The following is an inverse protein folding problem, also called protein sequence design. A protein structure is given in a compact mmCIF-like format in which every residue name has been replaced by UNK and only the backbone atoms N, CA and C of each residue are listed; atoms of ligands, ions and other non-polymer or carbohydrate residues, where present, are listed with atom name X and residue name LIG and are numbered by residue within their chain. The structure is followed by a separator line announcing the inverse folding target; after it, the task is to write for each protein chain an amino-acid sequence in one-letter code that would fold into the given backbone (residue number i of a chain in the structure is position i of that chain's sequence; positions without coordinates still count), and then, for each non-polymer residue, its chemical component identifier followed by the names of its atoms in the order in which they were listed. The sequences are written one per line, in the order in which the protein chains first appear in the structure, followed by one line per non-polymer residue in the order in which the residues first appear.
data_IF_045019157049
#
_entry.id   IF_045019157049
#
_cell.length_a   1.000
_cell.length_b   1.000
_cell.length_c   1.000
_cell.angle_alpha   90.00
_cell.angle_beta   90.00
_cell.angle_gamma   90.00
#
_symmetry.space_group_name_H-M   'P 1'
#
loop_
_entity.id
_entity.type
_entity.pdbx_description
1 polymer ?
#
# COMPACT_ATOMS: atom_id res chain seq x y z
N UNK A 1 -18.44 -23.39 9.90
CA UNK A 1 -17.19 -22.83 10.34
C UNK A 1 -17.15 -21.16 10.31
N UNK A 2 -15.90 -20.63 10.96
CA UNK A 2 -15.87 -19.46 10.96
C UNK A 2 -14.20 -18.65 9.92
N UNK A 3 -14.91 -18.32 8.85
CA UNK A 3 -13.53 -18.05 7.75
C UNK A 3 -13.34 -16.97 7.96
N UNK A 4 -12.21 -16.79 7.95
CA UNK A 4 -11.32 -15.22 7.81
C UNK A 4 -10.47 -15.41 6.08
N UNK A 5 -11.27 -14.64 5.64
CA UNK A 5 -10.44 -14.10 4.46
C UNK A 5 -9.42 -12.52 4.93
N UNK A 6 -8.27 -13.09 3.96
CA UNK A 6 -7.60 -11.96 4.12
C UNK A 6 -7.30 -11.61 2.67
N UNK A 7 -7.75 -10.02 1.98
CA UNK A 7 -7.30 -9.78 0.68
C UNK A 7 -5.85 -9.42 0.36
N UNK A 8 -5.24 -9.52 -0.72
CA UNK A 8 -3.82 -8.90 -0.59
C UNK A 8 -3.85 -8.22 -2.24
N UNK A 9 -3.46 -7.04 -2.13
CA UNK A 9 -3.44 -5.90 -3.23
C UNK A 9 -4.68 -5.63 -4.08
N UNK A 10 -4.48 -4.59 -4.85
CA UNK A 10 -5.55 -4.08 -5.42
C UNK A 10 -5.75 -4.56 -6.04
N UNK A 11 -5.68 -5.61 -7.16
CA UNK A 11 -5.42 -6.93 -8.10
C UNK A 11 -7.17 -7.60 -8.11
N UNK A 12 -6.69 -8.27 -6.90
CA UNK A 12 -8.07 -9.55 -6.86
C UNK A 12 -9.39 -8.93 -6.17
N UNK A 13 -9.55 -7.46 -6.09
CA UNK A 13 -10.79 -6.91 -5.47
C UNK A 13 -11.10 -6.36 -7.11
N UNK A 14 -10.21 -5.35 -8.00
CA UNK A 14 -10.48 -4.93 -9.54
C UNK A 14 -11.20 -5.66 -10.20
N UNK A 15 -10.59 -6.86 -10.15
CA UNK A 15 -11.12 -8.01 -11.16
C UNK A 15 -12.45 -8.74 -10.70
N UNK A 16 -12.57 -8.14 -9.63
CA UNK A 16 -14.04 -8.80 -9.05
C UNK A 16 -13.75 -10.11 -8.44
N UNK A 17 -12.53 -10.43 -8.13
CA UNK A 17 -12.61 -12.29 -7.76
C UNK A 17 -12.76 -12.59 -6.39
N UNK A 18 -12.56 -11.19 -5.62
CA UNK A 18 -12.98 -11.02 -4.01
C UNK A 18 -14.03 -11.10 -3.87
N UNK A 19 -14.94 -10.01 -4.51
CA UNK A 19 -17.18 -10.10 -3.86
C UNK A 19 -17.53 -11.22 -4.81
N UNK A 20 -16.71 -12.18 -6.12
CA UNK A 20 -17.31 -13.28 -5.74
C UNK A 20 -17.25 -14.41 -4.88
N UNK A 21 -15.90 -14.88 -4.88
CA UNK A 21 -15.50 -15.40 -3.78
C UNK A 21 -16.03 -15.60 -2.31
N UNK A 22 -15.83 -14.23 -2.07
CA UNK A 22 -16.65 -13.72 -0.57
C UNK A 22 -18.06 -14.49 -0.41
N UNK A 23 -18.91 -13.37 -1.41
CA UNK A 23 -20.24 -13.94 -1.91
C UNK A 23 -20.55 -15.63 -1.97
N UNK A 24 -19.48 -16.61 -2.17
CA UNK A 24 -19.59 -17.95 -2.53
C UNK A 24 -19.65 -19.04 -1.28
N UNK A 25 -18.41 -18.29 -0.71
CA UNK A 25 -18.12 -18.74 1.20
C UNK A 25 -19.63 -18.47 1.76
N UNK A 26 -19.74 -17.07 1.77
CA UNK A 26 -21.14 -17.10 2.47
C UNK A 26 -22.22 -17.77 2.44
N UNK A 27 -22.09 -18.21 1.69
CA UNK A 27 -23.43 -19.44 1.64
C UNK A 27 -23.51 -20.45 2.01
N UNK A 28 -22.32 -20.98 3.18
CA UNK A 28 -22.14 -21.89 3.39
C UNK A 28 -21.54 -22.06 5.29
N UNK A 29 -20.84 -20.32 5.27
CA UNK A 29 -19.91 -20.01 6.42
C UNK A 29 -20.32 -18.71 6.51
N UNK A 30 -19.83 -18.61 8.41
CA UNK A 30 -19.17 -17.31 8.63
C UNK A 30 -18.37 -16.71 8.38
N UNK A 31 -18.32 -15.63 7.75
CA UNK A 31 -17.13 -14.92 6.51
C UNK A 31 -16.83 -13.73 7.31
N UNK A 32 -15.62 -13.40 7.65
CA UNK A 32 -14.74 -11.99 7.71
C UNK A 32 -14.05 -11.63 6.84
N UNK A 33 -14.45 -10.81 5.95
CA UNK A 33 -12.88 -10.56 4.95
C UNK A 33 -12.60 -9.16 5.63
N UNK A 34 -11.16 -8.86 5.26
CA UNK A 34 -9.57 -7.77 5.51
C UNK A 34 -9.27 -7.54 5.00
N UNK A 35 -8.85 -6.25 4.32
CA UNK A 35 -7.29 -5.73 3.64
C UNK A 35 -6.93 -4.75 4.06
N UNK A 36 -5.59 -4.60 4.66
CA UNK A 36 -4.76 -3.75 4.97
C UNK A 36 -3.96 -3.02 4.16
N UNK A 37 -3.40 -3.44 3.06
CA UNK A 37 -3.14 -2.72 2.29
C UNK A 37 -3.45 -1.21 1.32
N UNK A 38 -2.17 -0.25 1.47
CA UNK A 38 -3.08 1.12 1.11
C UNK A 38 -3.81 1.17 -0.37
N UNK A 39 -3.54 0.38 -1.08
CA UNK A 39 -4.05 0.22 -2.59
C UNK A 39 -4.61 -0.38 -2.76
N UNK A 40 -5.03 -1.72 -1.97
CA UNK A 40 -6.63 -2.25 -1.96
C UNK A 40 -7.19 -2.17 -1.43
N UNK A 41 -7.13 -1.15 -0.25
CA UNK A 41 -8.09 -0.06 0.40
C UNK A 41 -8.80 0.72 -0.50
N UNK A 42 -8.17 1.43 -1.57
CA UNK A 42 -8.15 2.25 -2.43
C UNK A 42 -9.37 1.55 -3.78
N UNK A 43 -9.04 0.21 -4.09
CA UNK A 43 -10.04 -0.82 -4.50
C UNK A 43 -11.36 -1.05 -4.13
N UNK A 44 -11.05 -1.39 -2.58
CA UNK A 44 -12.10 -1.39 -2.10
C UNK A 44 -13.39 -0.57 -2.20
N UNK A 45 -12.56 0.50 -1.70
CA UNK A 45 -13.77 1.93 -2.20
C UNK A 45 -14.15 1.55 -3.30
N UNK A 46 -13.43 1.86 -4.55
CA UNK A 46 -13.90 2.07 -5.84
C UNK A 46 -15.18 0.95 -5.73
N UNK A 47 -14.66 -0.55 -5.85
CA UNK A 47 -15.78 -1.54 -5.68
C UNK A 47 -17.14 -1.52 -4.83
N UNK A 48 -17.27 -0.22 -4.06
CA UNK A 48 -18.21 0.03 -3.37
C UNK A 48 -18.55 -1.27 -1.99
N UNK A 49 -16.98 -2.28 -2.14
CA UNK A 49 -16.85 -3.04 -0.97
C UNK A 49 -17.26 -2.69 0.89
N UNK A 50 -16.60 -1.55 1.21
CA UNK A 50 -16.26 -1.32 2.35
C UNK A 50 -17.44 -2.09 3.27
N UNK A 51 -18.42 -2.95 3.22
CA UNK A 51 -19.43 -2.94 4.04
C UNK A 51 -19.59 -4.49 4.05
N UNK A 52 -18.51 -5.16 3.30
CA UNK A 52 -17.99 -6.20 2.75
C UNK A 52 -16.72 -6.85 3.57
N UNK A 53 -15.87 -5.81 3.62
CA UNK A 53 -14.72 -5.85 3.69
C UNK A 53 -13.97 -4.82 4.70
N UNK A 54 -13.52 -5.64 5.75
CA UNK A 54 -12.85 -4.47 6.38
C UNK A 54 -11.45 -3.93 6.38
N UNK A 55 -12.06 -2.42 6.38
CA UNK A 55 -10.69 -1.89 5.65
C UNK A 55 -9.81 -0.90 7.02
N UNK A 56 -10.63 -1.00 7.79
CA UNK A 56 -10.09 -0.07 9.53
C UNK A 56 -8.68 0.28 9.58
N UNK A 57 -7.85 -1.28 9.67
CA UNK A 57 -6.70 -1.26 10.02
C UNK A 57 -5.62 -1.82 8.98
N UNK A 58 -4.55 -0.75 8.75
CA UNK A 58 -3.50 -1.08 7.57
C UNK A 58 -2.11 -2.20 8.12
N UNK A 59 -2.76 -3.60 8.87
CA UNK A 59 -1.79 -4.47 8.78
C UNK A 59 -1.22 -5.56 7.41
N UNK A 60 -0.81 -5.63 7.17
CA UNK A 60 -0.13 -7.26 6.79
C UNK A 60 -1.07 -8.15 7.04
N UNK A 61 -1.12 -9.20 5.82
CA UNK A 61 -1.34 -10.66 5.95
C UNK A 61 -0.74 -11.31 7.00
N UNK A 62 -0.18 -11.68 7.29
CA UNK A 62 0.20 -12.22 8.21
C UNK A 62 -0.41 -12.08 9.79
N UNK A 63 0.11 -10.51 10.01
CA UNK A 63 -0.90 -10.03 10.94
C UNK A 63 -2.27 -9.95 11.22
N UNK A 64 -2.83 -9.92 10.06
CA UNK A 64 -4.38 -10.06 9.93
C UNK A 64 -4.51 -11.49 10.59
N UNK A 65 -4.06 -12.32 10.00
CA UNK A 65 -4.17 -13.63 10.29
C UNK A 65 -4.01 -14.07 11.86
N UNK A 66 -2.72 -13.56 12.33
CA UNK A 66 -2.35 -13.82 13.82
C UNK A 66 -3.25 -13.07 14.53
N UNK A 67 -3.95 -11.76 14.57
CA UNK A 67 -5.10 -11.03 15.29
C UNK A 67 -6.35 -11.88 14.99
N UNK A 68 -6.57 -12.49 13.92
CA UNK A 68 -8.03 -13.19 13.88
C UNK A 68 -7.76 -14.85 14.63
N UNK A 69 -7.15 -15.01 15.24
CA UNK A 69 -6.56 -16.51 15.35
C UNK A 69 -7.76 -17.49 16.25
N UNK A 70 -7.78 -16.62 17.25
CA UNK A 70 -9.24 -17.02 18.18
C UNK A 70 -10.47 -16.74 17.80
N UNK A 71 -10.76 -16.47 16.55
CA UNK A 71 -11.94 -16.06 15.99
C UNK A 71 -12.58 -16.77 14.84
N UNK A 72 -11.19 -17.19 14.58
CA UNK A 72 -11.43 -18.05 12.97
C UNK A 72 -11.02 -19.54 13.25
N UNK A 73 -11.92 -20.39 12.39
CA UNK A 73 -11.28 -21.96 12.02
C UNK A 73 -10.18 -22.03 11.09
N UNK A 74 -10.13 -21.45 9.91
CA UNK A 74 -9.61 -21.17 8.89
C UNK A 74 -9.15 -19.99 8.36
N UNK A 75 -7.95 -20.07 8.05
CA UNK A 75 -7.65 -18.56 7.35
C UNK A 75 -7.49 -18.85 6.15
N UNK A 76 -7.99 -18.15 4.92
CA UNK A 76 -8.20 -17.97 3.28
C UNK A 76 -7.00 -16.74 2.70
N UNK A 77 -6.22 -16.98 2.41
CA UNK A 77 -5.49 -15.93 1.46
C UNK A 77 -6.12 -15.69 0.12
N UNK A 78 -6.67 -14.65 0.22
CA UNK A 78 -7.08 -14.02 -1.79
C UNK A 78 -6.30 -13.05 -2.26
N UNK A 79 -5.37 -13.80 -3.11
CA UNK A 79 -4.16 -12.80 -3.76
C UNK A 79 -4.16 -13.23 -5.42
N UNK A 80 -3.91 -12.10 -6.33
CA UNK A 80 -3.55 -12.22 -7.68
C UNK A 80 -2.17 -11.28 -7.52
N UNK A 81 -1.03 -12.68 -8.01
CA UNK A 81 0.18 -11.95 -7.56
C UNK A 81 0.37 -11.22 -9.36
N UNK A 82 1.54 -11.04 -9.51
CA UNK A 82 1.67 -10.21 -10.96
C UNK A 82 2.07 -11.64 -11.92
N UNK A 83 2.86 -12.67 -11.71
CA UNK A 83 2.06 -14.16 -11.81
C UNK A 83 1.91 -15.29 -10.86
N UNK A 84 1.94 -15.95 -11.71
CA UNK A 84 1.52 -17.66 -10.63
C UNK A 84 2.24 -17.69 -9.54
N UNK A 85 3.84 -17.39 -10.15
CA UNK A 85 5.34 -17.50 -9.35
C UNK A 85 5.34 -16.93 -8.07
N UNK A 86 5.42 -15.33 -8.87
CA UNK A 86 5.28 -14.22 -7.43
C UNK A 86 4.68 -14.20 -6.69
N UNK A 87 3.36 -14.68 -6.64
CA UNK A 87 2.18 -14.85 -5.98
C UNK A 87 1.88 -15.94 -4.88
N UNK A 88 2.52 -17.27 -5.71
CA UNK A 88 3.11 -18.65 -4.78
C UNK A 88 4.24 -18.13 -3.99
N UNK A 89 5.68 -17.26 -4.34
CA UNK A 89 6.16 -17.07 -3.47
C UNK A 89 5.72 -15.97 -2.28
N UNK A 90 4.56 -14.71 -2.51
CA UNK A 90 4.09 -14.31 -1.52
C UNK A 90 3.67 -15.33 -0.83
N UNK A 91 2.78 -15.90 -1.13
CA UNK A 91 2.07 -16.82 0.18
C UNK A 91 2.96 -17.72 0.88
N UNK A 92 4.22 -18.42 0.10
CA UNK A 92 5.04 -18.47 1.43
C UNK A 92 5.68 -17.82 2.38
N UNK A 93 5.77 -16.95 2.03
CA UNK A 93 6.27 -15.56 2.77
C UNK A 93 5.43 -15.28 4.01
N UNK A 94 4.33 -15.13 3.87
CA UNK A 94 2.84 -15.37 4.80
C UNK A 94 3.12 -16.22 5.56
N UNK A 95 2.97 -17.58 4.81
CA UNK A 95 2.71 -19.10 5.44
C UNK A 95 4.11 -19.46 6.67
N UNK A 96 4.86 -18.65 6.39
CA UNK A 96 6.33 -18.54 7.29
C UNK A 96 6.25 -18.09 8.49
N UNK A 97 5.55 -16.68 8.41
CA UNK A 97 5.03 -16.25 9.87
C UNK A 97 3.81 -16.42 10.54
N UNK A 98 3.08 -17.67 9.88
CA UNK A 98 2.31 -17.81 11.02
C UNK A 98 2.54 -19.36 11.80
N UNK A 99 1.92 -18.93 13.18
CA UNK A 99 2.21 -19.80 13.78
C UNK A 99 0.90 -21.12 13.11
N UNK A 100 1.75 -22.66 14.15
CA UNK A 100 1.05 -23.94 13.58
C UNK A 100 -0.46 -24.30 14.05
N UNK A 101 -1.21 -22.90 14.89
CA UNK A 101 -2.60 -22.83 15.75
C UNK A 101 -3.59 -22.85 14.81
N UNK A 102 -3.75 -22.25 13.05
CA UNK A 102 -4.53 -21.60 12.84
C UNK A 102 -3.73 -22.44 10.93
N UNK A 103 -5.23 -23.27 10.66
CA UNK A 103 -5.07 -23.99 8.95
C UNK A 103 -4.92 -22.53 8.25
N UNK A 104 -4.38 -22.63 7.29
CA UNK A 104 -3.76 -21.48 6.02
C UNK A 104 -3.98 -22.22 5.02
N UNK A 105 -5.01 -21.62 3.77
CA UNK A 105 -4.96 -21.90 2.27
C UNK A 105 -5.16 -20.89 1.40
N UNK A 106 -4.61 -20.84 0.69
CA UNK A 106 -3.90 -19.50 -0.38
C UNK A 106 -4.63 -19.55 -1.27
N UNK A 107 -5.62 -18.98 -2.10
CA UNK A 107 -6.32 -19.37 -3.47
C UNK A 107 -5.23 -17.97 -4.11
N UNK A 108 -4.96 -18.40 -5.10
CA UNK A 108 -3.61 -17.67 -6.09
C UNK A 108 -4.43 -17.78 -7.44
N UNK A 109 -4.56 -16.08 -8.05
CA UNK A 109 -5.33 -15.56 -9.17
C UNK A 109 -6.51 -16.71 -9.62
N UNK A 110 -7.56 -16.74 -9.21
CA UNK A 110 -8.55 -17.56 -9.34
C UNK A 110 -9.16 -17.10 -10.62
N UNK A 111 -9.26 -16.45 -11.06
CA UNK A 111 -10.12 -16.28 -12.49
C UNK A 111 -8.96 -16.34 -14.28
N UNK A 112 -7.42 -16.97 -13.79
CA UNK A 112 -6.45 -16.59 -14.76
C UNK A 112 -6.30 -18.62 -14.53
N UNK A 113 -4.46 -18.34 -14.37
CA UNK A 113 -3.88 -19.75 -14.10
C UNK A 113 -3.83 -20.51 -12.24
N UNK A 114 -5.12 -20.27 -12.07
CA UNK A 114 -5.44 -20.04 -10.30
C UNK A 114 -5.23 -21.58 -9.55
N UNK A 115 -4.88 -21.08 -8.55
CA UNK A 115 -4.76 -22.30 -7.69
C UNK A 115 -5.11 -22.37 -6.17
N UNK A 116 -5.16 -23.54 -5.30
CA UNK A 116 -5.88 -23.65 -4.08
C UNK A 116 -4.47 -23.89 -3.35
N UNK A 117 -3.69 -23.54 -2.59
CA UNK A 117 -2.35 -24.18 -2.15
C UNK A 117 -2.79 -23.79 -0.39
N UNK A 118 -2.41 -25.23 0.51
CA UNK A 118 -2.22 -25.61 1.38
C UNK A 118 -0.29 -25.78 2.12
N UNK A 119 -0.14 -25.46 3.25
CA UNK A 119 1.26 -25.57 3.87
C UNK A 119 1.04 -26.60 4.38
N UNK A 120 0.64 -27.21 5.32
CA UNK A 120 0.14 -28.10 6.31
C UNK A 120 -0.68 -29.58 6.35
N UNK A 121 -0.40 -30.57 6.68
CA UNK A 121 -1.37 -31.58 6.28
C UNK A 121 -2.74 -31.40 7.00
N UNK A 122 -2.79 -30.43 8.13
CA UNK A 122 -4.67 -29.66 8.82
C UNK A 122 -4.91 -28.98 7.72
N UNK A 123 -4.17 -28.06 7.15
CA UNK A 123 -4.91 -27.23 5.88
C UNK A 123 -5.42 -28.23 4.84
N UNK A 124 -5.15 -28.78 4.24
CA UNK A 124 -5.28 -29.80 2.97
C UNK A 124 -6.49 -30.22 3.23
N UNK A 125 -7.37 -30.88 3.91
CA UNK A 125 -8.42 -30.95 4.34
C UNK A 125 -9.61 -29.73 4.04
N UNK A 126 -9.30 -28.58 4.83
CA UNK A 126 -9.88 -27.25 4.08
C UNK A 126 -9.87 -26.59 2.94
N UNK A 127 -9.05 -26.60 2.25
CA UNK A 127 -8.07 -26.47 0.44
C UNK A 127 -9.18 -27.56 0.16
N UNK A 128 -9.51 -29.04 -0.02
CA UNK A 128 -10.59 -29.28 -0.65
C UNK A 128 -11.92 -29.33 -0.52
N UNK A 129 -11.78 -28.94 1.16
CA UNK A 129 -13.48 -28.19 1.18
C UNK A 129 -13.82 -26.96 0.93
N UNK A 130 -12.84 -25.73 0.79
CA UNK A 130 -12.69 -24.71 -0.58
C UNK A 130 -13.26 -25.04 -1.44
N UNK A 131 -12.51 -25.63 -2.37
CA UNK A 131 -12.40 -26.41 -3.36
C UNK A 131 -13.60 -26.84 -3.88
N UNK A 132 -14.23 -27.56 -2.95
CA UNK A 132 -15.82 -28.11 -3.55
C UNK A 132 -16.96 -26.73 -3.59
N UNK A 133 -16.53 -26.08 -2.30
CA UNK A 133 -17.76 -25.03 -2.57
C UNK A 133 -17.67 -24.12 -3.43
N UNK A 134 -16.42 -23.57 -4.00
CA UNK A 134 -15.82 -23.04 -4.79
C UNK A 134 -16.34 -23.12 -6.31
N UNK A 135 -15.95 -24.43 -6.80
CA UNK A 135 -16.74 -25.56 -7.30
C UNK A 135 -18.24 -25.52 -7.74
N UNK A 136 -19.08 -26.02 -6.70
CA UNK A 136 -20.46 -25.83 -6.41
C UNK A 136 -21.32 -24.59 -6.60
N UNK A 137 -20.62 -23.31 -5.96
CA UNK A 137 -21.45 -22.38 -6.50
C UNK A 137 -20.90 -20.82 -6.93
N UNK A 138 -19.62 -21.23 -8.03
CA UNK A 138 -19.22 -20.27 -8.68
C UNK A 138 -18.35 -20.94 -9.51
N UNK A 139 -18.47 -22.31 -9.93
CA UNK A 139 -17.77 -22.67 -11.34
C UNK A 139 -15.96 -23.00 -11.30
N UNK A 140 -15.54 -22.81 -10.15
CA UNK A 140 -14.13 -22.38 -10.13
C UNK A 140 -13.46 -24.00 -9.93
N UNK A 141 -12.91 -24.52 -11.12
CA UNK A 141 -12.35 -25.58 -10.60
C UNK A 141 -11.06 -25.56 -10.83
N UNK A 142 -10.52 -25.30 -9.47
CA UNK A 142 -8.88 -24.95 -9.42
C UNK A 142 -8.31 -26.36 -8.64
N UNK A 143 -7.08 -26.04 -8.91
CA UNK A 143 -6.28 -27.12 -8.43
C UNK A 143 -5.43 -27.12 -7.09
N UNK A 144 -6.00 -28.18 -6.16
CA UNK A 144 -5.18 -28.04 -4.67
C UNK A 144 -4.03 -28.58 -5.24
N UNK A 145 -3.08 -28.06 -4.65
CA UNK A 145 -1.60 -27.92 -4.42
C UNK A 145 -0.73 -27.67 -2.91
N UNK A 146 0.25 -28.65 -2.38
CA UNK A 146 1.00 -28.81 -1.37
C UNK A 146 1.84 -27.41 -1.72
N UNK A 147 2.08 -26.76 -0.59
CA UNK A 147 3.74 -25.72 -0.80
C UNK A 147 4.36 -26.15 0.77
N UNK A 148 5.90 -25.10 0.60
CA UNK A 148 6.06 -25.20 1.91
C UNK A 148 6.37 -23.84 2.48
N UNK A 149 6.26 -23.53 3.63
CA UNK A 149 6.54 -22.08 3.98
C UNK A 149 7.91 -21.48 3.77
N UNK A 150 8.83 -20.50 3.21
CA UNK A 150 9.85 -19.94 2.78
C UNK A 150 10.09 -18.38 3.78
N UNK A 151 10.91 -18.20 4.50
CA UNK A 151 11.49 -17.17 5.63
C UNK A 151 11.69 -16.23 4.36
N UNK A 152 11.95 -14.78 4.54
CA UNK A 152 12.36 -14.08 4.14
C UNK A 152 13.50 -14.17 3.96
N UNK A 153 14.44 -14.06 2.68
CA UNK A 153 16.13 -14.34 2.46
C UNK A 153 16.92 -12.88 3.28
N UNK A 154 17.14 -13.41 4.48
CA UNK A 154 17.84 -12.04 5.21
C UNK A 154 18.91 -12.75 5.91
N UNK A 155 20.05 -12.47 5.25
CA UNK A 155 21.55 -12.66 5.92
C UNK A 155 22.23 -11.98 6.91
N UNK A 156 22.81 -12.39 7.96
CA UNK A 156 23.53 -11.04 8.47
C UNK A 156 25.00 -11.80 8.84
N UNK A 157 25.87 -11.70 7.83
CA UNK A 157 27.31 -11.78 8.36
C UNK A 157 28.38 -10.45 8.33
N UNK A 158 29.09 -10.82 9.67
CA UNK A 158 29.52 -9.12 10.26
C UNK A 158 28.97 -8.05 10.26
N UNK A 159 28.23 -7.91 11.02
CA UNK A 159 27.04 -6.50 10.63
C UNK A 159 26.35 -6.11 9.36
N UNK A 160 26.70 -6.48 8.51
CA UNK A 160 25.92 -6.64 7.20
C UNK A 160 24.54 -7.34 6.81
N UNK A 161 23.56 -6.87 6.68
CA UNK A 161 22.80 -7.59 6.70
C UNK A 161 22.27 -7.63 4.91
N UNK A 162 21.86 -8.26 4.40
CA UNK A 162 21.39 -8.57 3.16
C UNK A 162 19.69 -8.97 2.74
N UNK A 163 19.52 -8.45 2.57
CA UNK A 163 18.02 -9.26 2.19
C UNK A 163 17.90 -9.81 0.30
N UNK A 164 17.51 -10.83 0.07
CA UNK A 164 17.44 -10.88 -1.47
C UNK A 164 15.74 -10.59 -1.75
N UNK A 165 15.50 -10.21 -2.75
CA UNK A 165 14.20 -10.30 -3.04
C UNK A 165 14.00 -11.09 -4.52
N UNK A 166 12.80 -11.32 -4.55
CA UNK A 166 12.19 -12.73 -5.38
C UNK A 166 11.12 -12.12 -6.20
N UNK A 167 10.37 -12.38 -7.32
CA UNK A 167 9.72 -11.89 -8.26
C UNK A 167 9.61 -10.62 -8.77
N UNK A 168 10.93 -9.81 -8.73
CA UNK A 168 11.35 -8.62 -9.28
C UNK A 168 11.20 -8.75 -10.86
N UNK A 169 10.64 -8.37 -11.59
CA UNK A 169 11.11 -7.91 -13.04
C UNK A 169 12.30 -7.07 -13.32
N UNK A 170 13.37 -6.72 -14.23
CA UNK A 170 14.27 -5.63 -14.11
C UNK A 170 13.17 -4.49 -15.17
N UNK A 171 13.87 -3.66 -14.44
CA UNK A 171 13.10 -2.44 -14.96
C UNK A 171 12.11 -1.79 -13.81
N UNK A 172 11.71 -2.82 -12.80
CA UNK A 172 10.87 -2.01 -11.37
C UNK A 172 11.42 -1.30 -10.36
N UNK A 173 10.86 -0.35 -9.95
CA UNK A 173 11.46 0.48 -8.78
C UNK A 173 11.34 -0.26 -8.00
N UNK A 174 12.47 -0.70 -6.75
CA UNK A 174 12.66 -0.78 -5.11
C UNK A 174 12.47 0.14 -4.43
N UNK A 175 11.32 -0.46 -3.54
CA UNK A 175 10.46 0.71 -2.52
C UNK A 175 10.72 0.06 -1.04
N UNK A 176 11.50 0.60 -0.32
CA UNK A 176 11.86 0.31 0.92
C UNK A 176 10.70 1.58 1.89
N UNK A 177 9.99 1.03 2.97
CA UNK A 177 9.17 1.58 3.66
C UNK A 177 8.38 3.13 3.07
N UNK A 178 8.17 2.48 1.56
CA UNK A 178 7.24 3.53 0.75
C UNK A 178 8.15 4.43 0.22
N UNK A 179 9.78 4.66 0.47
CA UNK A 179 11.07 5.23 -0.25
C UNK A 179 11.49 4.57 -1.75
N UNK A 180 11.60 5.41 -2.81
CA UNK A 180 12.34 4.64 -3.99
C UNK A 180 13.82 4.14 -3.49
N UNK A 181 14.26 3.43 -3.22
CA UNK A 181 16.10 3.28 -3.58
C UNK A 181 16.69 2.94 -4.44
N UNK A 182 15.88 2.70 -5.41
CA UNK A 182 16.59 2.51 -7.00
C UNK A 182 15.66 1.65 -7.77
N UNK A 183 16.01 1.05 -9.00
CA UNK A 183 15.10 0.38 -9.85
C UNK A 183 16.17 -1.47 -9.88
N UNK A 184 15.17 -1.87 -9.90
CA UNK A 184 15.95 -3.55 -10.57
C UNK A 184 16.72 -3.54 -11.82
N UNK A 185 17.62 -4.59 -12.04
CA UNK A 185 18.20 -4.62 -13.26
C UNK A 185 18.34 -6.07 -13.39
N UNK A 186 18.10 -7.27 -12.30
CA UNK A 186 17.86 -8.45 -12.11
C UNK A 186 16.76 -9.07 -11.75
N UNK A 187 16.17 -9.92 -11.77
CA UNK A 187 15.08 -10.61 -11.56
C UNK A 187 15.35 -10.84 -10.05
N UNK A 188 16.67 -10.74 -9.16
CA UNK A 188 16.49 -11.25 -7.56
C UNK A 188 17.75 -10.41 -7.35
N UNK A 189 17.83 -8.82 -6.67
CA UNK A 189 18.28 -7.79 -6.30
C UNK A 189 18.17 -8.25 -5.41
N UNK A 190 19.32 -7.46 -4.56
CA UNK A 190 19.71 -8.02 -3.18
C UNK A 190 20.02 -6.21 -2.37
N UNK A 191 19.08 -6.38 -1.29
CA UNK A 191 19.56 -5.25 -0.72
C UNK A 191 20.27 -4.86 0.49
N UNK A 192 21.52 -4.57 0.42
CA UNK A 192 22.46 -4.40 1.67
C UNK A 192 22.47 -3.36 2.36
N UNK A 193 22.47 -3.64 3.81
CA UNK A 193 22.40 -2.53 5.23
C UNK A 193 23.80 -3.16 5.45
N UNK A 194 24.49 -2.16 6.17
CA UNK A 194 25.65 -1.95 7.36
C UNK A 194 25.20 -0.96 8.14
N UNK A 195 24.97 -1.54 9.42
CA UNK A 195 25.01 -0.45 10.75
C UNK A 195 23.40 0.20 10.61
N UNK A 196 22.50 -0.52 9.69
CA UNK A 196 20.87 0.31 9.55
C UNK A 196 21.03 1.40 8.26
N UNK A 197 22.05 1.03 7.77
CA UNK A 197 22.02 1.57 6.49
C UNK A 197 21.90 0.83 5.15
N UNK A 198 21.02 1.48 4.43
CA UNK A 198 21.30 1.07 2.32
C UNK A 198 23.00 1.58 2.23
N UNK A 199 23.70 0.33 1.78
CA UNK A 199 24.48 1.03 1.07
C UNK A 199 25.15 0.48 -0.38
N UNK A 200 24.47 -0.42 -0.47
CA UNK A 200 24.15 -1.24 -2.08
C UNK A 200 23.20 -1.93 -2.70
N UNK A 201 23.11 -1.80 -3.57
CA UNK A 201 21.70 -2.31 -4.13
C UNK A 201 22.55 -3.15 -5.33
N UNK A 202 22.37 -4.62 -4.92
CA UNK A 202 23.02 -5.68 -5.91
C UNK A 202 21.88 -5.68 -6.67
N UNK A 203 22.55 -6.22 -8.23
CA UNK A 203 21.37 -6.49 -9.27
C UNK A 203 20.19 -5.12 -9.44
N UNK A 204 20.67 -4.17 -9.18
CA UNK A 204 19.70 -3.12 -9.35
C UNK A 204 20.39 -1.65 -9.21
N UNK A 205 19.79 -0.48 -9.79
CA UNK A 205 20.63 0.79 -9.73
C UNK A 205 20.08 1.44 -8.68
N UNK A 206 20.82 2.12 -7.67
CA UNK A 206 20.48 3.25 -6.61
C UNK A 206 20.02 4.68 -7.52
N UNK A 207 18.98 4.85 -6.78
CA UNK A 207 18.31 6.17 -6.83
C UNK A 207 18.87 7.08 -5.66
N UNK A 208 20.21 8.03 -5.42
CA UNK A 208 20.85 8.64 -4.15
C UNK A 208 19.74 9.08 -3.29
N UNK A 209 18.88 9.75 -4.33
CA UNK A 209 17.81 11.30 -3.39
C UNK A 209 17.00 10.08 -2.67
N UNK A 210 16.64 8.71 -2.96
CA UNK A 210 15.95 8.02 -2.05
C UNK A 210 16.61 7.63 -1.01
N UNK A 211 18.30 7.10 -1.14
CA UNK A 211 18.57 7.02 0.15
C UNK A 211 19.02 8.13 1.09
N UNK A 212 18.56 9.50 0.42
CA UNK A 212 18.80 10.83 1.51
C UNK A 212 17.80 11.10 2.32
N UNK A 213 17.07 10.24 2.12
CA UNK A 213 15.62 10.27 2.81
C UNK A 213 14.96 8.92 3.55
N UNK A 214 16.34 8.40 3.46
CA UNK A 214 16.64 7.32 4.99
C UNK A 214 17.90 7.44 5.64
N UNK A 215 18.59 8.52 5.54
CA UNK A 215 19.63 9.01 6.22
C UNK A 215 19.70 8.87 7.74
N UNK A 216 18.38 9.81 8.62
CA UNK A 216 17.78 9.54 9.84
C UNK A 216 17.40 8.52 9.96
N UNK A 217 16.99 7.52 9.07
CA UNK A 217 16.31 6.33 9.62
C UNK A 217 17.26 4.87 10.02
N UNK A 218 16.94 4.57 10.99
CA UNK A 218 18.21 2.79 11.13
C UNK A 218 16.64 1.85 10.60
N UNK A 219 17.76 1.24 9.55
CA UNK A 219 16.77 0.25 8.52
C UNK A 219 16.94 -1.27 9.44
N UNK A 220 15.91 -1.94 9.12
CA UNK A 220 15.68 -3.20 9.70
C UNK A 220 15.21 -4.08 8.38
N UNK A 221 16.06 -4.75 7.79
CA UNK A 221 15.37 -5.92 6.25
C UNK A 221 14.46 -6.73 7.09
N UNK A 222 15.03 -7.59 7.75
CA UNK A 222 13.73 -8.24 8.51
C UNK A 222 12.83 -7.75 8.59
N UNK A 223 12.46 -6.70 8.89
CA UNK A 223 11.12 -5.68 9.01
C UNK A 223 10.67 -5.33 8.11
N UNK A 224 11.12 -4.36 7.27
CA UNK A 224 11.21 -3.54 6.72
C UNK A 224 10.37 -4.26 5.24
N UNK A 225 9.30 -3.03 4.52
CA UNK A 225 8.54 -3.49 3.64
C UNK A 225 8.91 -3.14 2.70
N UNK A 226 8.99 -4.33 1.83
CA UNK A 226 9.95 -3.72 0.45
C UNK A 226 8.54 -3.72 -0.46
N UNK A 227 8.55 -3.63 -1.35
CA UNK A 227 7.82 -3.46 -2.93
C UNK A 227 8.51 -2.99 -4.09
N UNK A 228 8.12 -4.43 -5.03
CA UNK A 228 8.37 -3.67 -6.62
C UNK A 228 7.42 -3.32 -7.39
N UNK A 229 8.12 -2.43 -8.69
CA UNK A 229 6.61 -1.77 -9.28
C UNK A 229 5.72 -1.20 -8.94
N UNK A 230 5.15 -1.52 -10.03
CA UNK A 230 3.55 -0.67 -9.88
C UNK A 230 2.76 -0.07 -8.23
N UNK A 231 2.25 0.42 -7.81
CA UNK A 231 1.19 0.33 -6.84
C UNK A 231 -0.06 -0.80 -7.01
N UNK A 232 -0.46 -0.32 -8.67
CA UNK A 232 -1.85 -0.68 -8.86
C UNK A 232 -1.86 -1.09 -10.61
N UNK A 233 -1.64 -2.22 -10.49
CA UNK A 233 -1.39 -2.79 -12.28
C UNK A 233 -2.85 -2.56 -12.97
N UNK A 234 -3.68 -3.07 -12.45
CA UNK A 234 -5.11 -2.91 -13.14
C UNK A 234 -5.56 -1.42 -13.17
N UNK A 235 -7.13 -1.62 -14.57
CA UNK A 235 -7.43 -0.44 -14.83
C UNK A 235 -8.34 -0.34 -13.63
N UNK A 236 -9.10 0.91 -13.23
CA UNK A 236 -10.27 0.48 -12.15
C UNK A 236 -11.00 2.39 -12.43
N UNK A 237 -12.03 2.63 -11.63
CA UNK A 237 -12.95 3.69 -12.04
C UNK A 237 -12.52 4.32 -10.95
N UNK A 238 -11.84 5.33 -10.49
CA UNK A 238 -12.03 5.91 -9.40
C UNK A 238 -13.33 6.42 -8.87
N UNK A 239 -13.37 6.58 -7.74
CA UNK A 239 -14.61 6.87 -6.71
C UNK A 239 -14.41 8.33 -6.17
N UNK A 240 -15.00 9.05 -6.99
CA UNK A 240 -14.78 10.39 -6.31
C UNK A 240 -15.84 10.87 -5.55
N UNK A 241 -15.18 11.07 -4.36
CA UNK A 241 -16.17 11.79 -3.21
C UNK A 241 -15.90 13.08 -3.78
N UNK A 242 -17.12 13.90 -3.57
CA UNK A 242 -17.04 15.59 -3.65
C UNK A 242 -16.40 15.91 -2.29
N UNK A 243 -15.69 17.49 -2.73
CA UNK A 243 -14.95 18.12 -1.32
C UNK A 243 -15.74 18.27 -0.10
N UNK A 244 -15.10 17.62 0.79
CA UNK A 244 -15.87 18.00 1.90
C UNK A 244 -16.03 19.24 2.14
N UNK A 245 -17.60 19.54 2.52
CA UNK A 245 -17.62 20.69 3.25
C UNK A 245 -16.68 21.99 4.14
N UNK A 246 -16.38 22.72 3.64
CA UNK A 246 -15.14 24.00 4.36
C UNK A 246 -15.66 24.57 5.74
N UNK A 247 -16.76 23.94 6.79
CA UNK A 247 -16.88 24.54 8.14
C UNK A 247 -15.54 25.49 8.92
N UNK A 248 -16.26 26.48 9.73
CA UNK A 248 -15.30 26.92 10.66
C UNK A 248 -14.28 25.66 11.38
N UNK A 249 -13.00 26.01 11.44
CA UNK A 249 -12.10 25.40 12.40
C UNK A 249 -11.64 23.45 11.68
N UNK A 250 -10.57 24.51 10.68
CA UNK A 250 -10.26 23.09 9.90
C UNK A 250 -8.69 22.48 10.31
N UNK A 251 -9.22 20.83 9.95
CA UNK A 251 -8.17 20.31 10.91
C UNK A 251 -6.77 19.80 9.36
N UNK A 252 -6.56 20.10 9.65
CA UNK A 252 -4.90 19.97 8.69
C UNK A 252 -4.10 18.90 9.16
N UNK A 253 -3.62 17.78 7.91
CA UNK A 253 -2.34 16.91 7.96
C UNK A 253 -1.26 16.98 7.21
N UNK A 254 -0.43 17.24 7.36
CA UNK A 254 0.69 17.09 7.09
C UNK A 254 1.41 15.64 6.23
N UNK A 255 1.48 15.35 5.02
CA UNK A 255 1.62 14.07 4.52
C UNK A 255 3.46 14.15 3.66
N UNK A 256 4.63 13.46 4.62
CA UNK A 256 5.80 13.83 4.34
C UNK A 256 6.53 12.06 4.04
N UNK A 257 6.79 12.21 2.45
CA UNK A 257 7.80 10.90 2.19
C UNK A 257 6.62 9.87 2.75
N UNK A 258 5.56 9.81 3.20
CA UNK A 258 4.83 8.87 3.92
C UNK A 258 3.14 8.10 3.27
N UNK A 259 3.31 8.50 1.74
CA UNK A 259 1.97 8.37 1.34
C UNK A 259 1.60 6.90 2.00
N UNK A 260 2.18 5.93 1.89
CA UNK A 260 1.24 4.93 2.28
C UNK A 260 0.90 4.42 3.10
N UNK A 261 1.22 5.68 4.34
CA UNK A 261 0.33 6.20 5.54
C UNK A 261 -0.99 6.59 5.46
N UNK A 262 -1.46 7.14 4.53
CA UNK A 262 -2.44 8.41 4.57
C UNK A 262 -3.74 8.03 5.33
N UNK A 263 -4.14 6.74 5.23
CA UNK A 263 -5.79 6.28 5.59
C UNK A 263 -5.27 6.24 7.46
N UNK A 264 -3.99 6.28 7.53
CA UNK A 264 -3.58 6.50 9.21
C UNK A 264 -3.67 7.82 9.46
N UNK A 265 -2.83 7.95 8.39
CA UNK A 265 -2.88 9.77 8.95
C UNK A 265 -3.61 10.83 8.74
N UNK A 266 -4.33 10.43 8.27
CA UNK A 266 -5.50 11.64 7.63
C UNK A 266 -6.69 11.65 8.43
N UNK A 267 -7.54 10.73 9.50
CA UNK A 267 -8.33 10.45 10.11
C UNK A 267 -9.71 11.93 9.46
N UNK A 268 -9.83 12.74 10.73
CA UNK A 268 -10.37 13.69 10.42
C UNK A 268 -10.25 14.74 9.79
N UNK A 269 -9.11 14.63 9.16
CA UNK A 269 -8.68 16.18 8.37
C UNK A 269 -9.81 16.59 7.61
N UNK A 270 -9.68 18.04 7.08
CA UNK A 270 -10.43 18.62 5.96
C UNK A 270 -9.57 18.73 5.36
N UNK A 271 -8.06 18.95 4.74
CA UNK A 271 -7.22 19.26 3.98
C UNK A 271 -5.79 18.53 4.43
N UNK A 272 -5.05 17.95 3.57
CA UNK A 272 -3.77 18.06 3.33
C UNK A 272 -2.67 18.17 2.85
N UNK A 273 -1.49 19.07 3.85
CA UNK A 273 -0.33 19.31 3.02
C UNK A 273 0.51 18.10 2.73
N UNK A 274 0.64 17.61 1.48
CA UNK A 274 1.74 16.55 0.61
C UNK A 274 3.44 17.35 0.55
N UNK A 275 4.17 16.84 0.86
CA UNK A 275 5.23 16.93 0.12
C UNK A 275 6.16 15.45 -0.60
N UNK A 276 6.95 16.57 -1.17
CA UNK A 276 6.98 15.33 -2.66
C UNK A 276 6.48 14.92 -4.06
N UNK A 277 6.77 14.47 -4.97
CA UNK A 277 5.73 14.39 -6.32
C UNK A 277 5.35 13.01 -6.04
N UNK A 278 6.21 11.99 -5.62
CA UNK A 278 5.12 10.89 -5.27
C UNK A 278 4.34 10.67 -4.19
N UNK A 279 4.97 11.09 -2.91
CA UNK A 279 3.85 11.71 -2.00
C UNK A 279 2.80 12.17 -2.35
N UNK A 280 2.56 13.69 -3.21
CA UNK A 280 1.51 14.12 -3.57
C UNK A 280 0.61 13.36 -4.44
N UNK A 281 1.24 12.35 -5.79
CA UNK A 281 0.26 11.93 -6.45
C UNK A 281 -0.72 10.67 -5.80
N UNK A 282 0.13 10.09 -4.76
CA UNK A 282 -0.25 8.86 -4.27
C UNK A 282 -1.71 9.34 -3.34
N UNK A 283 -1.15 10.33 -2.07
CA UNK A 283 -2.10 11.07 -1.42
C UNK A 283 -3.05 11.93 -2.02
N UNK A 284 -2.91 12.46 -3.02
CA UNK A 284 -3.82 13.08 -4.10
C UNK A 284 -5.10 11.72 -4.40
N UNK A 285 -4.88 11.26 -4.98
CA UNK A 285 -5.65 9.78 -5.38
C UNK A 285 -6.37 8.74 -4.84
N UNK A 286 -5.59 8.87 -2.81
CA UNK A 286 -6.09 7.77 -2.12
C UNK A 286 -7.40 9.36 -1.18
N UNK A 287 -6.93 10.04 -1.18
CA UNK A 287 -7.82 11.30 -0.61
C UNK A 287 -8.79 12.07 -1.74
N UNK A 288 -8.77 11.47 -2.89
CA UNK A 288 -10.23 11.41 -3.50
C UNK A 288 -10.71 11.24 -3.48
N UNK A 289 -11.04 9.50 -2.62
CA UNK A 289 -12.50 8.74 -2.13
C UNK A 289 -12.61 9.43 -1.34
N UNK A 290 -11.98 10.30 -0.24
CA UNK A 290 -12.19 10.81 1.16
C UNK A 290 -12.63 12.26 0.95
N UNK A 291 -12.60 12.77 -0.62
CA UNK A 291 -13.13 14.08 -0.65
C UNK A 291 -12.50 14.94 -0.05
N UNK A 292 -11.10 14.76 0.48
CA UNK A 292 -10.24 15.70 0.70
C UNK A 292 -9.41 16.23 -0.10
N UNK A 293 -9.24 17.65 -0.03
CA UNK A 293 -8.16 18.61 -0.97
C UNK A 293 -6.87 18.19 -0.58
N UNK A 294 -6.08 18.48 -1.33
CA UNK A 294 -4.36 18.68 -1.28
C UNK A 294 -3.76 20.17 -1.34
N UNK A 295 -2.75 20.50 -0.46
CA UNK A 295 -1.83 21.48 -0.80
C UNK A 295 -0.45 20.99 -1.13
N UNK A 296 -0.29 20.33 -2.66
CA UNK A 296 0.83 19.62 -2.60
C UNK A 296 2.08 20.56 -2.93
N UNK A 297 3.20 19.99 -2.68
CA UNK A 297 4.53 20.54 -3.10
C UNK A 297 5.57 19.59 -3.43
N UNK A 298 5.86 19.93 -4.51
CA UNK A 298 6.50 18.87 -5.62
C UNK A 298 7.79 19.94 -6.00
N UNK A 299 8.56 19.66 -6.52
CA UNK A 299 9.73 19.84 -7.62
C UNK A 299 9.92 19.52 -8.72
N UNK A 300 8.99 18.74 -9.44
CA UNK A 300 9.40 17.75 -10.58
C UNK A 300 10.25 16.16 -10.85
N UNK A 301 9.96 15.90 -9.65
CA UNK A 301 11.23 14.23 -9.88
C UNK A 301 10.21 13.55 -9.66
N UNK A 302 8.87 13.50 -10.31
CA UNK A 302 7.81 12.15 -10.18
C UNK A 302 8.39 11.03 -10.55
N UNK A 303 8.48 9.73 -9.94
CA UNK A 303 8.78 8.67 -9.94
C UNK A 303 7.90 7.54 -11.21
N UNK A 304 6.31 8.09 -11.19
CA UNK A 304 5.58 7.68 -12.02
C UNK A 304 5.18 6.05 -11.54
N UNK A 305 4.76 6.51 -10.39
CA UNK A 305 4.86 4.74 -9.57
C UNK A 305 3.08 4.39 -9.99
N UNK A 306 2.21 5.34 -10.06
CA UNK A 306 0.85 5.74 -10.23
C UNK A 306 0.37 6.00 -11.73
N UNK A 307 -0.09 5.55 -12.79
CA UNK A 307 -0.39 6.13 -13.97
C UNK A 307 -1.51 6.97 -14.37
N UNK A 308 -2.67 6.51 -13.36
CA UNK A 308 -3.90 7.29 -13.79
C UNK A 308 -4.34 7.68 -12.33
N UNK A 309 -3.70 8.80 -11.55
CA UNK A 309 -3.69 9.33 -10.43
C UNK A 309 -4.91 10.43 -10.76
N UNK A 310 -5.87 9.87 -9.64
CA UNK A 310 -6.81 11.40 -9.12
C UNK A 310 -6.43 12.03 -8.41
N UNK A 311 -6.77 13.57 -8.26
CA UNK A 311 -6.73 14.72 -7.84
C UNK A 311 -8.07 15.04 -7.11
N UNK A 312 -8.06 15.06 -5.83
CA UNK A 312 -9.56 16.01 -5.56
C UNK A 312 -9.89 17.57 -6.04
N UNK A 313 -11.05 17.84 -6.10
CA UNK A 313 -11.83 19.02 -6.22
C UNK A 313 -11.16 20.02 -5.28
N UNK A 314 -10.42 21.40 -5.06
CA UNK A 314 -10.09 22.19 -4.42
C UNK A 314 -9.06 21.71 -4.21
N UNK A 315 -8.16 21.21 -4.96
CA UNK A 315 -6.19 20.71 -4.33
C UNK A 315 -5.66 21.92 -5.01
N UNK A 316 -4.91 22.40 -4.64
CA UNK A 316 -3.66 23.24 -5.05
C UNK A 316 -2.47 22.28 -4.75
N UNK A 317 -1.63 22.50 -6.35
CA UNK A 317 0.10 22.06 -6.22
C UNK A 317 0.79 22.68 -6.58
N UNK A 318 1.61 23.19 -5.88
CA UNK A 318 2.46 24.33 -6.00
C UNK A 318 3.65 23.82 -6.25
N UNK A 319 4.67 23.89 -7.60
CA UNK A 319 5.79 22.97 -7.89
C UNK A 319 6.41 24.50 -7.55
N UNK A 320 8.00 23.95 -6.87
CA UNK A 320 8.94 24.70 -6.55
C UNK A 320 9.84 24.22 -7.07
N UNK A 321 11.57 25.30 -7.30
CA UNK A 321 12.37 24.68 -8.00
C UNK A 321 13.33 22.77 -7.27
N UNK A 322 14.33 22.69 -8.25
CA UNK A 322 14.57 21.24 -8.16
C UNK A 322 15.11 21.27 -6.49
N UNK A 323 14.82 19.78 -5.69
CA UNK A 323 15.52 19.82 -4.57
C UNK A 323 14.95 20.96 -3.16
N UNK A 324 13.61 21.85 -4.02
CA UNK A 324 13.22 22.74 -2.68
C UNK A 324 12.12 22.13 -2.22
N UNK A 325 11.26 20.73 -2.57
CA UNK A 325 9.63 20.39 -2.07
C UNK A 325 10.32 19.73 -0.44
N UNK A 326 11.53 19.51 -0.40
CA UNK A 326 12.07 18.77 1.29
C UNK A 326 12.31 19.92 1.95
N UNK A 327 13.11 21.37 1.78
CA UNK A 327 13.33 21.93 2.03
C UNK A 327 12.21 22.53 2.71
N UNK A 328 11.41 23.21 1.74
CA UNK A 328 10.05 23.93 2.23
C UNK A 328 8.81 23.03 3.31
N UNK A 329 8.88 21.86 2.62
CA UNK A 329 8.37 21.14 3.95
C UNK A 329 9.00 20.76 5.33
N UNK A 330 10.11 20.83 5.62
CA UNK A 330 10.24 20.99 6.90
C UNK A 330 9.93 22.28 7.09
N UNK A 331 10.06 23.61 6.27
CA UNK A 331 9.62 24.58 7.10
C UNK A 331 8.39 25.20 7.54
N UNK A 332 7.60 24.26 6.43
CA UNK A 332 5.80 24.16 6.66
C UNK A 332 5.94 23.22 8.53
N UNK A 333 6.80 22.47 8.29
CA UNK A 333 6.70 21.15 9.53
C UNK A 333 7.06 22.41 10.66
N UNK A 334 7.99 23.10 10.69
CA UNK A 334 8.27 23.60 11.75
C UNK A 334 8.12 24.56 12.00
N UNK A 335 7.43 25.49 11.22
CA UNK A 335 6.83 27.10 11.00
C UNK A 335 5.30 27.07 11.01
N UNK A 336 4.98 26.70 10.42
CA UNK A 336 3.48 26.18 10.06
C UNK A 336 2.34 25.35 10.97
N UNK A 337 3.21 23.90 11.08
CA UNK A 337 2.40 23.22 11.77
C UNK A 337 3.28 22.73 13.22
N UNK A 338 4.39 23.77 13.45
CA UNK A 338 4.93 24.35 14.97
C UNK A 338 5.00 22.19 15.01
N UNK A 339 5.32 21.54 14.31
CA UNK A 339 6.45 20.19 14.66
C UNK A 339 5.10 18.92 14.65
N UNK A 340 4.62 19.07 14.64
CA UNK A 340 3.00 18.72 14.92
C UNK A 340 2.44 17.83 13.38
N UNK A 341 1.72 16.82 13.28
CA UNK A 341 1.28 16.13 12.20
C UNK A 341 -0.13 16.54 11.71
N UNK A 342 -0.52 17.05 13.10
CA UNK A 342 -2.01 17.38 12.86
C UNK A 342 -2.34 18.95 13.34
N UNK A 343 -2.76 19.99 12.86
CA UNK A 343 -3.12 21.32 13.46
C UNK A 343 -4.60 22.06 13.46
N UNK A 344 -5.60 22.44 13.67
CA UNK A 344 -6.44 23.05 13.35
C UNK A 344 -6.45 24.49 13.44
N UNK A 345 -6.86 24.75 12.44
CA UNK A 345 -6.86 26.04 11.42
C UNK A 345 -8.23 26.93 11.22
N UNK A 346 -8.39 28.09 11.55
CA UNK A 346 -9.41 28.86 10.96
C UNK A 346 -9.37 28.89 9.58
N UNK A 347 -8.77 29.29 9.11
CA UNK A 347 -9.20 29.18 7.59
C UNK A 347 -7.89 28.13 6.33
N UNK A 348 -8.75 28.00 5.47
CA UNK A 348 -7.59 27.09 4.76
C UNK A 348 -7.04 28.37 3.45
N UNK A 349 -7.65 29.50 3.11
CA UNK A 349 -7.05 30.56 2.30
C UNK A 349 -6.02 30.95 2.83
N UNK A 350 -5.75 31.23 4.26
CA UNK A 350 -4.67 31.99 5.04
C UNK A 350 -3.55 31.01 5.26
N UNK A 351 -3.93 29.48 5.43
CA UNK A 351 -3.10 28.21 5.40
C UNK A 351 -2.20 28.29 3.83
N UNK A 352 -2.97 28.48 2.49
CA UNK A 352 -2.49 28.23 1.46
C UNK A 352 -1.20 29.77 1.30
N UNK A 353 -1.89 30.67 1.70
CA UNK A 353 -1.06 32.14 2.06
C UNK A 353 0.43 32.03 2.79
N UNK A 354 0.15 31.10 3.43
CA UNK A 354 1.57 30.74 4.54
C UNK A 354 2.15 29.85 4.05
N UNK A 355 1.95 28.98 3.41
CA UNK A 355 2.39 27.91 2.34
C UNK A 355 3.30 28.33 1.25
N UNK A 356 2.61 29.48 0.06
CA UNK A 356 2.86 30.47 -0.50
C UNK A 356 4.03 31.25 -0.27
N UNK A 357 3.87 31.63 0.95
CA UNK A 357 4.83 32.49 1.66
C UNK A 357 6.50 32.05 2.15
N UNK A 358 6.33 30.87 2.35
CA UNK A 358 7.27 30.12 2.54
C UNK A 358 8.04 29.42 1.44
N UNK A 359 7.40 28.95 0.44
CA UNK A 359 7.92 28.84 -0.92
C UNK A 359 8.51 29.78 -1.65
N UNK A 360 7.97 31.24 -1.35
CA UNK A 360 8.15 32.62 -2.22
C UNK A 360 8.55 32.44 -3.14
N UNK A 361 10.23 32.99 -3.74
CA UNK A 361 10.88 33.08 -4.88
C UNK A 361 11.19 31.49 -5.39
N UNK A 362 10.77 30.33 -4.61
CA UNK A 362 10.92 29.07 -5.18
C UNK A 362 10.05 28.69 -6.14
N UNK A 363 8.86 29.24 -6.16
CA UNK A 363 7.89 28.78 -6.89
C UNK A 363 7.64 29.03 -8.54
N UNK A 364 7.71 27.89 -9.05
CA UNK A 364 8.02 27.27 -10.44
C UNK A 364 6.21 27.80 -10.89
N UNK A 365 5.69 27.07 -10.90
CA UNK A 365 3.73 27.00 -11.39
C UNK A 365 2.80 26.77 -10.05
N UNK A 366 2.02 27.35 -10.18
CA UNK A 366 0.78 26.88 -9.31
C UNK A 366 -0.23 26.54 -9.78
N UNK A 367 -0.85 25.15 -9.78
CA UNK A 367 -1.91 24.42 -10.63
C UNK A 367 -3.42 24.30 -9.75
N UNK A 368 -4.25 24.93 -9.90
CA UNK A 368 -5.43 24.77 -8.80
C UNK A 368 -6.56 23.84 -9.74
N UNK A 369 -7.03 23.22 -8.83
CA UNK A 369 -8.15 21.66 -9.56
C UNK A 369 -9.37 22.51 -9.00
N UNK A 370 -10.22 22.62 -9.94
CA UNK A 370 -11.29 24.05 -9.17
C UNK A 370 -12.51 22.67 -8.90
N UNK A 371 -13.48 23.08 -7.72
CA UNK A 371 -14.62 22.39 -7.63
C UNK A 371 -15.39 22.72 -8.75
N UNK A 372 -15.84 20.82 -9.49
CA UNK A 372 -17.08 21.75 -10.61
C UNK A 372 -18.25 21.79 -9.84
N UNK A 373 -18.63 23.14 -10.42
CA UNK A 373 -20.16 23.11 -9.87
C UNK A 373 -21.27 22.96 -9.71
#
# INVERSE_FOLDING_TARGET
MRIGIILHGPEIVDEGSAERIIRILLKEHDVTAKLGGTMGRTAVLDAGLEDVVDISQGMTPSQTINALKDSIDVAVLLNHGKTLETGLHFGRIVASRLGSLIPFVHIERPDIDGRIIYYDQPAKLFAEHVRSILMKHGNYDLPVEKSSPLPLQVENEGGTVVRRLAGVFPGENIRLDGIIIGHATSAQPEIVCRGGKVVELRGGIIKPHGLEKLENRNIDLAAARVKTGNIRRTKHITKVQPARSLADGKKIVIIDHCAESTFELVGDADIAITVGDDTTTIAADILTRLGIAIIGITDGDLDSILGDAAIPAGSIIIRVNEGFDDIIGREISEKLMMGKQKLTVHSCEETVEKVLKLAGNKIVEIKRYAQNP
#
